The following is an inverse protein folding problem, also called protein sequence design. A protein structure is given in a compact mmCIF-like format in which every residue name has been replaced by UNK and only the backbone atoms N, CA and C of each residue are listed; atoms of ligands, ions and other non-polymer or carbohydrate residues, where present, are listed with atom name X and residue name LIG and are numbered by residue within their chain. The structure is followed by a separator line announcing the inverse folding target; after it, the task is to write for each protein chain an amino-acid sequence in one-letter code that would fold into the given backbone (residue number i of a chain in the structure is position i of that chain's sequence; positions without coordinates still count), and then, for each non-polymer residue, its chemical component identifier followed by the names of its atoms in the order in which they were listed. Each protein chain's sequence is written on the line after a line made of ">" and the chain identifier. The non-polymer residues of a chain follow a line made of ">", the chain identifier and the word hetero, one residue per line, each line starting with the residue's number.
data_IF_515082099650
#
_entry.id   IF_515082099650
#
_cell.length_a   1.000
_cell.length_b   1.000
_cell.length_c   1.000
_cell.angle_alpha   90.00
_cell.angle_beta   90.00
_cell.angle_gamma   90.00
#
_symmetry.space_group_name_H-M   'P 1'
#
loop_
_entity.id
_entity.type
_entity.pdbx_description
1 polymer ?
#
# COMPACT_ATOMS: atom_id res chain seq x y z
N UNK A 1 84.73 45.20 -23.56
CA UNK A 1 84.12 46.17 -24.78
C UNK A 1 82.98 46.54 -25.22
N UNK A 2 82.48 47.54 -24.55
CA UNK A 2 82.13 48.54 -25.85
C UNK A 2 80.29 48.08 -26.41
N UNK A 3 79.08 49.53 -26.19
CA UNK A 3 79.54 50.42 -25.87
C UNK A 3 77.93 50.50 -26.50
N UNK A 4 77.00 51.56 -25.90
CA UNK A 4 76.45 52.70 -26.37
C UNK A 4 75.32 51.86 -27.38
N UNK A 5 74.14 52.67 -27.44
CA UNK A 5 73.56 54.16 -26.99
C UNK A 5 71.54 54.20 -27.29
N UNK A 6 71.24 54.36 -26.37
CA UNK A 6 70.02 55.72 -25.88
C UNK A 6 69.11 55.42 -27.78
N UNK A 7 68.00 55.88 -27.57
CA UNK A 7 66.86 55.95 -28.20
C UNK A 7 65.64 56.46 -27.65
N UNK A 8 65.48 57.77 -27.26
CA UNK A 8 63.80 58.47 -26.76
C UNK A 8 63.40 58.58 -27.99
N UNK A 9 61.85 58.05 -27.97
CA UNK A 9 60.78 58.85 -28.86
C UNK A 9 59.55 58.79 -27.81
N UNK A 10 58.80 59.62 -27.62
CA UNK A 10 57.81 59.80 -27.52
C UNK A 10 56.66 59.54 -28.51
N UNK A 11 55.40 58.95 -28.08
CA UNK A 11 54.19 59.04 -29.11
C UNK A 11 52.87 58.09 -28.54
N UNK A 12 52.19 59.39 -28.47
CA UNK A 12 51.00 59.49 -28.26
C UNK A 12 50.01 58.21 -27.54
N UNK A 13 49.02 58.63 -26.32
CA UNK A 13 48.02 58.50 -26.09
C UNK A 13 46.71 58.17 -26.74
N UNK A 14 46.30 57.39 -27.16
CA UNK A 14 45.11 57.09 -28.32
C UNK A 14 44.37 56.64 -27.20
N UNK A 15 42.98 57.06 -26.46
CA UNK A 15 42.15 56.77 -25.61
C UNK A 15 41.33 55.90 -26.26
N UNK A 16 41.28 54.57 -27.01
CA UNK A 16 39.84 54.17 -27.29
C UNK A 16 38.98 53.54 -26.10
N UNK A 17 37.62 54.45 -26.08
CA UNK A 17 36.41 54.30 -25.39
C UNK A 17 35.83 53.43 -26.03
N UNK A 18 35.91 52.10 -25.97
CA UNK A 18 35.15 51.15 -26.25
C UNK A 18 33.52 50.77 -25.97
N UNK A 19 32.84 51.34 -26.19
CA UNK A 19 31.25 51.24 -26.09
C UNK A 19 31.00 49.67 -25.96
N UNK A 20 31.14 48.66 -24.77
CA UNK A 20 30.27 47.96 -24.64
C UNK A 20 29.39 48.02 -24.69
N UNK A 21 28.36 48.04 -25.68
CA UNK A 21 26.85 47.61 -25.34
C UNK A 21 26.54 46.21 -24.77
N UNK A 22 26.24 46.16 -23.97
CA UNK A 22 25.33 44.07 -23.31
C UNK A 22 24.24 44.38 -24.24
N UNK A 23 23.85 43.00 -24.57
CA UNK A 23 22.85 42.92 -25.17
C UNK A 23 21.83 42.53 -23.51
N UNK A 24 20.52 43.49 -23.70
CA UNK A 24 19.95 43.30 -22.49
C UNK A 24 19.04 41.66 -22.60
N UNK A 25 19.07 40.81 -22.16
CA UNK A 25 18.37 39.39 -22.33
C UNK A 25 16.84 40.11 -21.50
N UNK A 26 15.74 39.27 -22.41
CA UNK A 26 14.60 39.69 -21.86
C UNK A 26 14.55 38.76 -20.81
N UNK A 27 13.73 39.58 -19.57
CA UNK A 27 13.74 39.21 -18.60
C UNK A 27 12.11 38.52 -18.73
N UNK A 28 12.77 36.86 -18.55
CA UNK A 28 11.25 36.00 -18.85
C UNK A 28 10.24 35.94 -17.52
N UNK A 29 9.34 36.91 -17.23
CA UNK A 29 8.21 36.79 -16.20
C UNK A 29 7.92 35.05 -15.97
N UNK A 30 8.77 34.75 -14.99
CA UNK A 30 7.76 33.68 -14.58
C UNK A 30 6.79 33.55 -14.06
N UNK A 31 5.65 33.35 -14.43
CA UNK A 31 4.47 33.23 -14.59
C UNK A 31 3.90 32.19 -13.53
N UNK A 32 4.38 32.36 -11.91
CA UNK A 32 3.69 31.46 -11.32
C UNK A 32 2.08 31.11 -10.75
N UNK A 33 2.42 30.36 -11.78
CA UNK A 33 0.81 29.74 -11.70
C UNK A 33 0.31 29.26 -10.30
N UNK A 34 -0.42 30.14 -9.33
CA UNK A 34 -0.83 30.15 -8.36
C UNK A 34 -2.37 28.64 -8.61
N UNK A 35 -1.98 27.47 -8.72
CA UNK A 35 -2.95 26.62 -9.03
C UNK A 35 -4.15 26.85 -7.78
N UNK A 36 -5.42 25.80 -7.55
CA UNK A 36 -6.57 26.37 -7.10
C UNK A 36 -5.80 25.84 -5.66
N UNK A 37 -6.27 26.79 -4.20
CA UNK A 37 -5.60 26.33 -3.16
C UNK A 37 -6.48 25.48 -2.34
N UNK A 38 -7.12 24.49 -2.72
CA UNK A 38 -7.64 23.43 -2.49
C UNK A 38 -7.03 21.66 -3.06
N UNK A 39 -5.69 22.18 -3.69
CA UNK A 39 -4.98 20.61 -4.38
C UNK A 39 -4.58 20.33 -2.53
N UNK A 40 -5.07 19.02 -2.10
CA UNK A 40 -4.93 18.55 -1.18
C UNK A 40 -3.88 17.83 -1.58
N UNK A 41 -2.64 17.82 -0.61
CA UNK A 41 -1.26 17.24 -0.52
C UNK A 41 -1.01 16.06 -1.36
N UNK A 42 -1.13 15.88 -2.66
CA UNK A 42 -0.20 15.24 -3.30
C UNK A 42 1.00 13.74 -2.65
N UNK A 43 0.42 13.13 -2.12
CA UNK A 43 1.53 12.45 -1.47
C UNK A 43 2.08 11.57 -2.65
N UNK A 44 2.81 12.26 -3.28
CA UNK A 44 3.72 12.17 -4.73
C UNK A 44 4.74 10.75 -4.02
N UNK A 45 4.09 9.77 -4.12
CA UNK A 45 5.30 8.33 -4.43
C UNK A 45 4.75 8.33 -5.74
N UNK A 46 5.43 8.69 -6.62
CA UNK A 46 5.97 8.60 -7.81
C UNK A 46 6.96 6.66 -7.60
N UNK A 47 6.27 5.99 -7.60
CA UNK A 47 7.00 4.70 -7.34
C UNK A 47 7.89 4.64 -8.80
N UNK A 48 9.32 4.84 -9.32
CA UNK A 48 10.20 3.93 -10.12
C UNK A 48 9.37 2.81 -10.20
N UNK A 49 8.59 2.86 -11.42
CA UNK A 49 7.93 1.70 -11.61
C UNK A 49 8.69 0.85 -12.55
N UNK A 50 10.32 1.18 -12.46
CA UNK A 50 10.93 0.43 -13.91
C UNK A 50 11.59 -0.61 -12.89
N UNK A 51 11.79 -1.11 -11.71
CA UNK A 51 12.66 -1.81 -10.71
C UNK A 51 11.55 -3.00 -11.03
N UNK A 52 11.65 -4.29 -11.85
CA UNK A 52 11.53 -5.31 -11.80
C UNK A 52 11.31 -5.90 -10.44
N UNK A 53 10.25 -6.70 -10.14
CA UNK A 53 10.38 -7.56 -8.60
C UNK A 53 11.24 -8.35 -8.61
N UNK A 54 11.67 -8.71 -7.29
CA UNK A 54 13.31 -9.47 -7.20
C UNK A 54 12.48 -10.70 -7.96
N UNK A 55 13.31 -11.98 -8.68
CA UNK A 55 12.91 -12.82 -9.04
C UNK A 55 11.57 -13.91 -8.34
N UNK A 56 11.74 -14.02 -6.81
CA UNK A 56 11.01 -14.67 -6.10
C UNK A 56 9.45 -14.17 -6.15
N UNK A 57 9.53 -13.00 -5.97
CA UNK A 57 8.32 -12.08 -6.47
C UNK A 57 7.40 -12.02 -7.12
N UNK A 58 8.23 -12.53 -8.27
CA UNK A 58 7.41 -12.85 -9.90
C UNK A 58 6.32 -13.55 -10.54
N UNK A 59 5.25 -13.09 -10.59
CA UNK A 59 4.07 -14.15 -11.21
C UNK A 59 5.04 -15.04 -11.89
N UNK A 60 4.74 -16.80 -11.51
CA UNK A 60 5.08 -17.58 -12.57
C UNK A 60 3.83 -18.68 -12.02
N UNK A 61 4.10 -20.07 -12.92
CA UNK A 61 3.85 -21.49 -12.92
C UNK A 61 4.11 -22.40 -12.25
N UNK A 62 4.17 -23.09 -11.02
CA UNK A 62 4.95 -23.46 -9.92
C UNK A 62 4.02 -25.11 -9.66
N UNK A 63 4.83 -25.85 -9.67
CA UNK A 63 4.54 -27.22 -8.81
C UNK A 63 3.81 -26.99 -7.36
N UNK A 64 2.83 -27.41 -7.40
CA UNK A 64 2.07 -27.46 -6.02
C UNK A 64 1.28 -28.81 -5.57
N UNK A 65 1.84 -29.20 -4.58
CA UNK A 65 1.88 -30.44 -4.06
C UNK A 65 0.24 -30.21 -3.21
N UNK A 66 -0.31 -29.53 -2.63
CA UNK A 66 -1.61 -29.37 -2.46
C UNK A 66 -2.90 -30.25 -2.77
N UNK A 67 -3.80 -30.16 -2.08
CA UNK A 67 -4.83 -31.08 -2.63
C UNK A 67 -6.58 -30.27 -2.77
N UNK A 68 -6.57 -29.03 -2.57
CA UNK A 68 -7.15 -28.10 -3.00
C UNK A 68 -7.57 -28.23 -4.36
N UNK A 69 -9.31 -27.80 -4.50
CA UNK A 69 -9.95 -27.87 -5.51
C UNK A 69 -9.37 -26.57 -6.71
N UNK A 70 -9.11 -26.85 -8.02
CA UNK A 70 -9.00 -26.19 -9.38
C UNK A 70 -9.52 -24.78 -8.72
N UNK A 71 -8.81 -23.59 -8.49
CA UNK A 71 -9.60 -22.13 -8.57
C UNK A 71 -9.79 -21.87 -6.58
N UNK A 72 -9.03 -22.48 -6.29
CA UNK A 72 -9.23 -22.23 -4.50
C UNK A 72 -7.40 -21.29 -4.55
N UNK A 73 -7.87 -20.25 -3.76
CA UNK A 73 -6.77 -19.28 -3.81
C UNK A 73 -6.27 -19.43 -2.17
N UNK A 74 -4.86 -19.77 -2.28
CA UNK A 74 -3.82 -20.37 -0.80
C UNK A 74 -3.20 -18.70 -0.64
N UNK A 75 -2.89 -18.51 0.92
CA UNK A 75 -1.99 -17.34 1.15
C UNK A 75 -1.33 -18.01 2.00
N UNK A 76 -0.14 -18.24 2.02
CA UNK A 76 1.30 -18.07 2.32
C UNK A 76 1.76 -17.07 2.76
N UNK A 77 1.05 -16.53 4.10
CA UNK A 77 1.69 -15.04 4.90
C UNK A 77 3.01 -15.41 5.37
N UNK A 78 3.34 -16.58 5.52
CA UNK A 78 4.87 -17.18 6.16
C UNK A 78 6.02 -16.83 5.00
N UNK A 79 5.65 -16.92 3.59
CA UNK A 79 6.56 -16.82 2.10
C UNK A 79 6.41 -15.77 1.32
N UNK A 80 5.00 -14.93 2.31
CA UNK A 80 4.92 -13.82 1.13
C UNK A 80 4.67 -14.13 -0.19
N UNK A 81 3.32 -15.34 -0.50
CA UNK A 81 3.49 -16.03 -1.88
C UNK A 81 1.95 -16.03 -1.67
N UNK A 82 0.83 -15.73 -2.51
CA UNK A 82 -0.59 -16.13 -3.11
C UNK A 82 -0.09 -17.78 -3.86
N UNK A 83 -1.61 -18.17 -4.02
CA UNK A 83 -1.44 -19.29 -4.71
C UNK A 83 -2.78 -19.70 -5.50
N UNK A 84 -2.57 -19.47 -6.66
CA UNK A 84 -4.48 -19.64 -7.32
C UNK A 84 -4.01 -21.48 -8.21
N UNK A 85 -4.68 -22.06 -7.33
CA UNK A 85 -4.80 -23.64 -7.96
C UNK A 85 -5.00 -23.47 -9.51
N UNK A 86 -4.43 -23.98 -10.21
CA UNK A 86 -4.72 -24.89 -11.38
C UNK A 86 -5.15 -26.22 -11.89
N UNK A 87 -5.07 -27.00 -10.52
CA UNK A 87 -4.77 -28.39 -10.97
C UNK A 87 -3.48 -29.34 -11.71
N UNK A 88 -4.24 -30.74 -11.92
CA UNK A 88 -2.62 -31.18 -12.53
C UNK A 88 -1.55 -31.01 -11.47
N UNK A 89 -1.95 -30.60 -10.23
CA UNK A 89 -0.46 -30.76 -9.66
C UNK A 89 0.68 -29.34 -9.81
N UNK A 90 -0.36 -28.07 -10.53
CA UNK A 90 0.10 -26.97 -10.74
C UNK A 90 -0.65 -25.45 -9.78
N UNK A 91 0.23 -24.58 -9.50
CA UNK A 91 -0.69 -23.30 -9.38
C UNK A 91 -0.16 -22.12 -9.85
N UNK A 92 -0.86 -20.94 -9.94
CA UNK A 92 -0.23 -20.15 -10.43
C UNK A 92 0.17 -19.37 -8.89
N UNK A 93 1.99 -18.93 -9.06
CA UNK A 93 2.03 -18.16 -7.78
C UNK A 93 2.43 -16.61 -7.46
N UNK A 94 1.98 -15.72 -7.26
CA UNK A 94 2.30 -14.19 -7.05
C UNK A 94 2.90 -14.22 -5.75
N UNK A 95 3.86 -13.01 -5.96
CA UNK A 95 4.30 -12.31 -4.60
C UNK A 95 2.67 -11.42 -4.15
N UNK A 96 3.38 -11.68 -2.82
CA UNK A 96 2.25 -10.59 -2.20
C UNK A 96 2.80 -9.90 -0.55
N UNK A 97 2.72 -9.04 -0.13
CA UNK A 97 3.13 -7.91 1.12
C UNK A 97 1.62 -8.82 1.92
N UNK A 98 2.16 -8.59 3.24
CA UNK A 98 0.97 -8.99 4.02
C UNK A 98 0.84 -7.83 5.61
N UNK A 99 0.16 -9.12 6.54
CA UNK A 99 -0.12 -8.15 7.74
C UNK A 99 1.74 -8.16 8.39
N UNK A 100 1.56 -7.07 8.85
CA UNK A 100 2.75 -6.99 9.92
C UNK A 100 2.19 -7.55 11.35
N UNK A 101 3.64 -7.81 12.34
CA UNK A 101 3.30 -8.97 13.59
C UNK A 101 2.02 -7.96 14.36
N UNK A 102 1.18 -8.60 14.63
CA UNK A 102 0.10 -8.39 15.82
C UNK A 102 -1.07 -8.62 14.54
N UNK A 103 -0.90 -8.24 12.91
CA UNK A 103 -2.33 -8.11 12.40
C UNK A 103 -1.96 -9.18 11.42
N UNK A 104 -1.67 -10.41 11.80
CA UNK A 104 -1.46 -11.78 10.99
C UNK A 104 -2.32 -11.68 11.56
N UNK A 105 -3.54 -13.24 10.34
CA UNK A 105 -4.95 -13.98 10.79
C UNK A 105 -4.61 -15.04 9.50
N UNK A 106 -5.34 -16.11 10.00
CA UNK A 106 -5.62 -17.56 9.49
C UNK A 106 -7.26 -17.67 9.02
N UNK A 107 -7.42 -18.17 8.54
CA UNK A 107 -8.67 -19.06 8.40
C UNK A 107 -9.27 -19.36 6.67
N UNK A 108 -10.66 -19.61 6.50
CA UNK A 108 -10.83 -20.07 4.97
C UNK A 108 -11.96 -18.67 5.20
N UNK A 109 -12.42 -18.09 3.95
CA UNK A 109 -12.74 -17.00 3.52
C UNK A 109 -13.54 -17.49 2.22
N UNK A 110 -14.19 -16.51 1.70
CA UNK A 110 -14.46 -16.17 0.50
C UNK A 110 -14.57 -14.68 -0.58
N UNK A 111 -14.33 -14.81 -1.73
CA UNK A 111 -14.42 -13.86 -2.39
C UNK A 111 -15.65 -13.43 -2.27
N UNK A 112 -16.63 -12.04 -1.47
CA UNK A 112 -17.84 -11.68 -1.25
C UNK A 112 -18.17 -10.55 -2.32
N UNK A 113 -17.05 -9.71 -2.67
CA UNK A 113 -17.42 -8.45 -3.69
C UNK A 113 -15.88 -8.18 -4.63
N UNK A 114 -16.32 -8.24 -5.55
CA UNK A 114 -14.90 -7.57 -6.36
C UNK A 114 -15.44 -6.08 -6.66
N UNK A 115 -13.99 -5.45 -7.14
CA UNK A 115 -14.11 -3.97 -7.65
C UNK A 115 -13.24 -3.52 -8.13
N UNK A 116 -12.99 -2.63 -9.31
CA UNK A 116 -12.37 -2.16 -10.41
C UNK A 116 -11.65 -0.61 -9.52
N UNK A 117 -10.72 -0.44 -9.44
CA UNK A 117 -10.17 1.05 -9.09
C UNK A 117 -11.18 1.73 -7.96
N UNK A 118 -11.20 0.60 -6.75
CA UNK A 118 -12.14 1.32 -5.58
C UNK A 118 -12.13 2.28 -5.00
N UNK A 119 -12.93 3.17 -4.16
CA UNK A 119 -12.06 4.03 -3.10
C UNK A 119 -11.95 3.41 -1.90
N UNK A 120 -10.95 4.14 -1.46
CA UNK A 120 -10.28 3.89 0.14
C UNK A 120 -10.70 4.44 0.80
N UNK A 121 -11.83 3.59 1.72
CA UNK A 121 -12.14 4.27 2.84
C UNK A 121 -11.01 3.81 3.90
N UNK A 122 -10.37 3.75 4.85
CA UNK A 122 -9.93 3.47 5.98
C UNK A 122 -10.34 2.92 6.91
N UNK A 123 -10.28 1.25 7.69
CA UNK A 123 -11.28 0.93 9.06
C UNK A 123 -11.37 1.93 10.43
N UNK A 124 -12.20 2.37 11.34
CA UNK A 124 -11.81 3.15 12.36
C UNK A 124 -11.32 3.03 12.65
N UNK A 125 -10.60 1.29 12.92
CA UNK A 125 -9.53 1.17 13.62
C UNK A 125 -8.12 1.83 13.17
N UNK A 126 -7.66 1.82 12.26
CA UNK A 126 -6.90 2.33 11.67
C UNK A 126 -6.74 4.00 12.20
N UNK A 127 -8.48 4.22 11.49
CA UNK A 127 -7.86 5.98 11.62
C UNK A 127 -7.79 6.36 13.64
N UNK A 128 -8.12 5.75 14.61
CA UNK A 128 -8.12 6.02 15.33
C UNK A 128 -6.61 5.70 15.68
N UNK A 129 -5.57 4.88 15.51
CA UNK A 129 -4.30 4.68 15.45
C UNK A 129 -3.36 5.91 14.75
N UNK A 130 -4.15 6.52 13.51
CA UNK A 130 -3.65 7.62 12.82
C UNK A 130 -4.53 8.34 12.34
N UNK A 131 -4.99 9.19 13.51
CA UNK A 131 -6.09 10.31 12.88
C UNK A 131 -5.66 11.08 11.83
N UNK A 132 -4.42 11.57 11.34
CA UNK A 132 -3.72 12.52 10.20
C UNK A 132 -4.29 11.23 8.49
N UNK A 133 -4.51 10.27 8.99
CA UNK A 133 -4.90 10.04 7.00
C UNK A 133 -5.70 10.31 7.06
N UNK A 134 -5.86 10.38 5.57
CA UNK A 134 -7.54 10.67 4.71
C UNK A 134 -8.52 9.80 5.74
N UNK A 135 -9.77 10.49 5.38
CA UNK A 135 -10.50 9.75 5.58
C UNK A 135 -11.17 9.01 4.34
N UNK A 136 -10.99 8.91 3.06
CA UNK A 136 -11.49 9.06 2.07
C UNK A 136 -10.29 9.36 0.78
N UNK A 137 -10.27 8.22 -0.04
CA UNK A 137 -9.62 8.54 -1.39
C UNK A 137 -9.97 7.87 -2.76
N UNK A 138 -10.36 8.63 -3.35
CA UNK A 138 -10.55 8.45 -4.81
C UNK A 138 -10.14 7.07 -5.09
N UNK A 139 -10.48 5.83 -6.08
CA UNK A 139 -10.37 5.36 -7.16
C UNK A 139 -9.03 5.73 -7.83
N UNK A 140 -7.94 5.48 -8.00
CA UNK A 140 -7.22 5.55 -9.16
C UNK A 140 -5.93 5.25 -8.74
N UNK A 141 -4.92 5.83 -9.38
CA UNK A 141 -3.23 5.25 -9.17
C UNK A 141 -2.13 5.20 -8.05
N UNK A 142 -2.97 6.61 -7.62
CA UNK A 142 -2.26 7.14 -5.84
C UNK A 142 -3.34 6.39 -4.82
N UNK A 143 -4.38 5.80 -5.62
CA UNK A 143 -4.79 5.31 -4.63
C UNK A 143 -3.98 3.61 -3.39
N UNK A 144 -4.37 3.70 -2.63
CA UNK A 144 -3.84 2.56 -1.79
C UNK A 144 -3.86 1.40 -2.02
N UNK A 145 -5.46 1.17 -2.45
CA UNK A 145 -5.94 -0.11 -3.15
C UNK A 145 -5.53 -0.49 -4.17
N UNK A 146 -5.01 0.49 -4.90
CA UNK A 146 -4.19 -0.08 -6.28
C UNK A 146 -5.79 -0.23 -7.41
N UNK A 147 -5.20 -0.76 -8.45
CA UNK A 147 -6.25 -1.37 -9.79
C UNK A 147 -7.12 -1.90 -9.27
N UNK A 148 -7.46 -3.29 -8.50
CA UNK A 148 -8.23 -3.98 -8.34
C UNK A 148 -8.68 -4.46 -6.98
N UNK A 149 -9.60 -4.73 -6.20
CA UNK A 149 -9.67 -5.16 -5.03
C UNK A 149 -10.80 -6.33 -4.94
N UNK A 150 -10.33 -7.20 -4.54
CA UNK A 150 -11.05 -8.71 -3.79
C UNK A 150 -11.61 -8.57 -2.34
N UNK A 151 -13.24 -8.20 -1.89
CA UNK A 151 -13.23 -8.68 -0.02
C UNK A 151 -13.46 -10.30 0.02
N UNK A 152 -12.88 -10.07 1.29
CA UNK A 152 -12.65 -11.41 1.78
C UNK A 152 -13.88 -11.91 2.55
N UNK A 153 -14.83 -12.52 2.73
CA UNK A 153 -15.95 -12.84 3.70
C UNK A 153 -17.20 -11.33 4.18
N UNK A 154 -16.89 -11.08 5.60
CA UNK A 154 -17.70 -10.27 6.08
C UNK A 154 -16.89 -9.43 6.87
N UNK A 155 -15.66 -9.42 6.67
CA UNK A 155 -14.47 -9.23 7.46
C UNK A 155 -13.83 -7.55 6.65
N UNK A 156 -13.23 -6.36 7.06
CA UNK A 156 -12.31 -6.05 6.66
C UNK A 156 -11.27 -6.00 5.99
N UNK A 157 -10.53 -7.61 5.32
CA UNK A 157 -9.81 -7.82 5.24
C UNK A 157 -9.93 -7.81 3.20
N UNK A 158 -8.58 -7.79 2.38
CA UNK A 158 -9.00 -7.63 1.09
C UNK A 158 -7.50 -8.18 0.46
N UNK A 159 -7.79 -8.62 -0.72
CA UNK A 159 -6.84 -9.21 -1.63
C UNK A 159 -6.48 -7.65 -2.67
N UNK A 160 -5.99 -7.28 -2.71
CA UNK A 160 -6.23 -6.02 -3.49
C UNK A 160 -4.67 -5.36 -4.00
N UNK A 161 -4.02 -4.79 -5.11
CA UNK A 161 -3.19 -3.67 -5.54
C UNK A 161 -2.30 -2.57 -4.71
N UNK A 162 -1.61 -2.15 -5.19
CA UNK A 162 -0.79 -1.22 -4.48
C UNK A 162 -0.61 0.75 -4.88
N UNK A 163 -0.45 1.29 -4.77
CA UNK A 163 0.36 2.46 -4.87
C UNK A 163 1.86 2.36 -4.38
N UNK A 164 2.01 1.40 -3.84
CA UNK A 164 3.60 0.99 -3.48
C UNK A 164 3.85 -0.31 -3.27
N UNK A 165 4.57 -0.61 -4.50
CA UNK A 165 5.19 -1.88 -5.17
C UNK A 165 6.41 -2.34 -4.22
N UNK A 166 7.19 -1.27 -3.54
CA UNK A 166 8.29 -1.52 -2.86
C UNK A 166 7.48 -2.59 -1.53
N UNK A 167 6.35 -2.62 -0.89
CA UNK A 167 5.57 -3.33 -0.19
C UNK A 167 5.23 -4.69 -0.34
N UNK A 168 5.68 -5.44 -1.62
CA UNK A 168 5.69 -6.45 -1.98
C UNK A 168 6.34 -7.64 -1.30
N UNK A 169 6.80 -8.37 -0.62
CA UNK A 169 7.36 -9.28 -0.48
C UNK A 169 7.87 -9.11 1.72
N UNK A 170 6.86 -8.41 1.91
CA UNK A 170 7.38 -7.17 3.06
C UNK A 170 5.90 -7.78 4.01
N UNK A 171 6.42 -7.37 5.70
CA UNK A 171 5.20 -7.82 6.43
C UNK A 171 4.61 -6.48 6.95
N UNK A 172 4.08 -5.67 6.20
CA UNK A 172 3.67 -3.99 6.24
C UNK A 172 2.27 -4.12 6.52
N UNK A 173 1.37 -5.00 6.06
CA UNK A 173 -0.14 -4.00 6.40
C UNK A 173 -0.91 -4.28 7.49
N UNK A 174 -1.97 -3.58 7.75
CA UNK A 174 -2.74 -4.01 8.79
C UNK A 174 -3.65 -5.37 8.43
N UNK A 175 -3.30 -6.21 8.19
CA UNK A 175 -4.05 -7.88 7.56
C UNK A 175 -4.09 -7.84 5.96
N UNK A 176 -4.94 -6.98 5.31
CA UNK A 176 -4.63 -7.07 3.96
C UNK A 176 -4.21 -7.64 3.23
N UNK A 177 -4.00 -8.17 1.62
CA UNK A 177 -3.00 -8.77 1.23
C UNK A 177 -2.99 -8.03 -0.12
N UNK A 178 -1.72 -7.46 0.18
CA UNK A 178 -0.70 -6.29 -1.20
C UNK A 178 -0.27 -7.27 -2.48
N UNK A 179 -0.75 -7.05 -3.31
CA UNK A 179 0.11 -7.29 -4.99
C UNK A 179 0.19 -6.10 -5.77
N UNK A 180 1.53 -6.35 -6.52
CA UNK A 180 1.20 -5.76 -7.51
C UNK A 180 0.24 -5.40 -8.78
N UNK A 181 -0.02 -4.30 -9.14
CA UNK A 181 -1.46 -3.85 -10.01
C UNK A 181 -1.24 -5.20 -11.27
N UNK A 182 -0.46 -5.19 -12.04
CA UNK A 182 -0.64 -6.21 -12.76
C UNK A 182 -0.63 -7.50 -12.33
N UNK A 183 -0.38 -7.98 -11.36
CA UNK A 183 -1.06 -9.18 -10.67
C UNK A 183 -2.26 -9.31 -9.53
N UNK A 184 -2.64 -8.44 -9.43
CA UNK A 184 -4.01 -8.08 -8.55
C UNK A 184 -5.23 -8.32 -10.10
N UNK A 185 -4.89 -7.88 -11.24
CA UNK A 185 -5.39 -7.38 -12.40
C UNK A 185 -5.62 -9.06 -12.87
N UNK A 186 -4.39 -9.81 -13.17
CA UNK A 186 -4.34 -10.70 -13.19
C UNK A 186 -5.06 -12.31 -12.37
N UNK A 187 -5.28 -11.88 -11.52
CA UNK A 187 -5.77 -12.69 -10.35
C UNK A 187 -7.31 -12.18 -10.54
N UNK A 188 -7.34 -11.48 -10.39
CA UNK A 188 -9.05 -10.68 -10.27
C UNK A 188 -10.19 -11.56 -11.61
N UNK A 189 -8.87 -11.25 -13.03
CA UNK A 189 -10.11 -11.70 -14.02
C UNK A 189 -10.02 -13.27 -14.24
N UNK A 190 -9.13 -14.19 -13.62
CA UNK A 190 -9.44 -15.42 -13.13
C UNK A 190 -10.19 -15.99 -12.15
N UNK A 191 -10.68 -15.44 -10.87
CA UNK A 191 -11.47 -15.14 -9.77
C UNK A 191 -12.98 -15.15 -10.48
N UNK A 192 -13.56 -15.54 -9.33
CA UNK A 192 -15.15 -14.88 -9.13
C UNK A 192 -15.17 -15.12 -7.62
N UNK A 193 -16.61 -14.04 -7.95
CA UNK A 193 -17.31 -14.19 -6.26
C UNK A 193 -17.50 -15.48 -5.93
N UNK A 194 -17.29 -15.83 -5.03
CA UNK A 194 -17.50 -16.97 -3.94
C UNK A 194 -16.76 -18.13 -4.36
N UNK A 195 -15.16 -17.33 -4.94
CA UNK A 195 -14.27 -18.34 -4.92
C UNK A 195 -13.65 -18.32 -3.11
N UNK A 196 -13.10 -19.92 -3.30
CA UNK A 196 -12.70 -19.90 -1.75
C UNK A 196 -11.36 -19.30 -1.33
N UNK A 197 -10.86 -18.64 -0.31
CA UNK A 197 -9.73 -18.28 0.07
C UNK A 197 -8.94 -18.88 1.30
N UNK A 198 -7.96 -19.30 1.42
CA UNK A 198 -7.07 -20.14 2.11
C UNK A 198 -6.07 -19.38 2.95
N UNK A 199 -6.35 -19.16 3.92
CA UNK A 199 -4.78 -18.12 4.85
C UNK A 199 -4.45 -19.41 5.94
N UNK A 200 -3.34 -19.53 5.32
CA UNK A 200 -2.32 -19.98 6.36
C UNK A 200 -2.06 -19.74 7.46
N UNK A 201 -1.69 -20.40 8.48
CA UNK A 201 -1.32 -19.71 9.30
C UNK A 201 0.13 -19.86 9.39
N UNK A 202 0.72 -18.66 9.97
CA UNK A 202 1.80 -18.42 10.24
C UNK A 202 2.72 -19.31 11.17
N UNK A 203 3.58 -19.76 10.68
CA UNK A 203 4.33 -21.01 11.20
C UNK A 203 5.08 -20.58 12.52
N UNK A 204 5.40 -19.02 13.05
CA UNK A 204 5.63 -18.48 13.95
C UNK A 204 4.53 -18.20 14.80
N UNK A 205 3.30 -18.06 14.46
CA UNK A 205 2.14 -18.00 15.05
C UNK A 205 1.58 -19.13 16.32
N UNK A 206 1.87 -20.53 15.53
CA UNK A 206 1.65 -21.79 15.84
C UNK A 206 2.45 -22.08 17.40
N UNK A 207 3.95 -21.62 17.17
CA UNK A 207 4.79 -21.55 18.43
C UNK A 207 3.93 -21.29 19.02
N UNK A 208 3.78 -19.94 19.24
CA UNK A 208 3.01 -18.87 20.47
C UNK A 208 1.84 -19.65 21.16
N UNK A 209 1.34 -20.03 20.00
CA UNK A 209 -0.39 -20.49 20.51
C UNK A 209 0.11 -22.22 21.50
N UNK A 210 0.85 -22.68 21.08
CA UNK A 210 1.13 -23.61 21.62
C UNK A 210 1.88 -23.71 23.17
N UNK A 211 2.49 -22.35 23.21
CA UNK A 211 3.14 -21.98 24.68
C UNK A 211 2.15 -21.46 25.67
N UNK A 212 0.99 -21.07 25.13
CA UNK A 212 -0.55 -20.32 25.88
C UNK A 212 -1.65 -21.42 26.36
N UNK A 213 -1.51 -22.41 27.15
CA UNK A 213 -2.85 -22.91 27.27
C UNK A 213 -4.33 -22.38 27.82
N UNK A 214 -4.88 -22.02 27.07
CA UNK A 214 -6.46 -20.93 27.32
C UNK A 214 -6.50 -19.95 27.98
N UNK A 215 -6.15 -18.89 27.19
CA UNK A 215 -7.03 -17.80 27.75
C UNK A 215 -6.97 -16.61 25.90
N UNK A 216 -7.85 -16.93 25.12
CA UNK A 216 -8.65 -15.61 24.84
C UNK A 216 -9.42 -16.05 23.11
N UNK A 217 -10.49 -16.68 23.97
CA UNK A 217 -11.70 -16.57 23.52
C UNK A 217 -12.66 -15.54 23.87
N UNK A 218 -13.40 -14.93 23.66
CA UNK A 218 -14.72 -13.97 23.95
C UNK A 218 -13.81 -12.61 24.63
N UNK A 219 -13.66 -11.44 23.81
CA UNK A 219 -13.60 -10.31 23.76
C UNK A 219 -14.59 -9.81 23.34
N UNK A 220 -15.96 -10.51 22.66
CA UNK A 220 -16.75 -9.75 22.49
C UNK A 220 -17.47 -8.77 23.93
N UNK A 221 -17.61 -7.93 24.39
CA UNK A 221 -18.20 -7.24 25.11
C UNK A 221 -19.02 -6.72 25.05
N UNK A 222 -19.98 -7.17 24.94
CA UNK A 222 -21.67 -6.85 24.92
C UNK A 222 -21.75 -6.21 26.37
N UNK A 223 -21.81 -4.69 26.36
CA UNK A 223 -22.58 -4.03 26.94
C UNK A 223 -23.96 -4.18 27.65
N UNK A 224 -24.21 -4.54 29.41
CA UNK A 224 -25.47 -4.95 29.74
C UNK A 224 -26.32 -3.94 29.83
N UNK A 225 -26.87 -3.59 28.62
CA UNK A 225 -28.26 -2.69 28.96
C UNK A 225 -29.04 -2.84 30.49
N UNK A 226 -28.48 -1.91 31.42
CA UNK A 226 -29.07 -1.62 32.74
C UNK A 226 -30.76 -1.25 32.50
N UNK A 227 -31.53 -1.99 32.90
CA UNK A 227 -32.57 -2.38 33.65
C UNK A 227 -33.27 -1.51 34.37
N UNK A 228 -33.68 -0.50 34.39
CA UNK A 228 -33.99 0.17 35.59
C UNK A 228 -35.08 -0.71 35.86
N UNK A 229 -35.40 -0.99 36.84
CA UNK A 229 -36.68 -1.85 37.87
C UNK A 229 -36.72 -0.54 38.94
N UNK A 230 -37.76 0.11 38.32
CA UNK A 230 -39.00 0.55 39.08
C UNK A 230 -39.58 -0.46 39.84
N UNK A 231 -39.47 -0.78 41.72
CA UNK A 231 -40.15 -1.13 42.30
C UNK A 231 -40.19 -0.52 43.94
N UNK A 232 -41.14 0.32 43.45
CA UNK A 232 -41.74 1.24 44.64
C UNK A 232 -43.43 -0.04 45.09
N UNK A 233 -43.07 -0.69 46.23
CA UNK A 233 -44.08 -0.94 46.99
C UNK A 233 -43.90 -0.59 48.69
N UNK A 234 -44.90 0.59 48.70
CA UNK A 234 -45.11 1.18 49.83
C UNK A 234 -45.84 -0.09 50.65
N UNK A 235 -45.82 -0.08 52.37
CA UNK A 235 -46.33 -0.92 53.01
C UNK A 235 -47.68 0.33 53.70
N UNK A 236 -48.91 -0.55 53.07
CA UNK A 236 -49.98 0.37 53.83
C UNK A 236 -50.39 -0.27 55.07
N UNK A 237 -50.10 0.88 56.14
CA UNK A 237 -51.01 0.50 57.24
C UNK A 237 -52.42 0.39 57.76
N UNK A 238 -53.03 -0.19 58.55
CA UNK A 238 -54.34 -0.44 59.24
C UNK A 238 -55.19 -1.42 57.74
#
# INVERSE_FOLDING_TARGET
>A
MSANLSGRLCGACLLFAGLFTMPAAPAAAQVLSYGPANAAPVYGFAPDQDEAPAPALQRQVVAYGGTEAPGTIIIDTAHTALYLTLGGGRAMRYGIGVGREGFAWSGVESITRKAEWPDWIPPSAMVARQPWIPRWVAGGPGNPLGARALYLGHTDYRIHGTNDPSSIGKHMSSGCIRMLNQDVIDLFSRVQVGTKVIVLPDSRTRQISYAAPHAVAAQHVAEPHAAVRNGGSLPGVY
#
